data_IF_755553237315
#
_entry.id   IF_755553237315
#
_cell.length_a   1.000
_cell.length_b   1.000
_cell.length_c   1.000
_cell.angle_alpha   90.00
_cell.angle_beta   90.00
_cell.angle_gamma   90.00
#
_symmetry.space_group_name_H-M   'P 1'
#
loop_
_entity.id
_entity.type
_entity.pdbx_description
1 polymer ?
#
# COMPACT_ATOMS: atom_id res chain seq x y z
N UNK A 1 -26.51 -35.13 4.07
CA UNK A 1 -27.57 -34.25 3.87
C UNK A 1 -27.51 -32.98 4.90
N UNK A 2 -27.52 -31.93 4.44
CA UNK A 2 -27.08 -30.47 5.30
C UNK A 2 -28.90 -30.08 5.62
N UNK A 3 -28.92 -30.03 6.72
CA UNK A 3 -30.53 -29.94 7.44
C UNK A 3 -30.55 -28.27 6.86
N UNK A 4 -31.68 -27.79 6.89
CA UNK A 4 -32.67 -26.42 7.02
C UNK A 4 -31.51 -25.89 7.76
N UNK A 5 -31.45 -26.07 9.06
CA UNK A 5 -30.78 -25.16 10.20
C UNK A 5 -29.16 -25.19 9.59
N UNK A 6 -28.31 -25.82 8.95
CA UNK A 6 -27.35 -25.85 8.94
C UNK A 6 -26.73 -24.85 7.13
N UNK A 7 -27.93 -24.81 6.73
CA UNK A 7 -28.24 -23.77 5.53
C UNK A 7 -27.98 -21.88 5.95
N UNK A 8 -28.68 -21.37 7.10
CA UNK A 8 -28.71 -20.45 8.20
C UNK A 8 -27.53 -20.07 8.42
N UNK A 9 -26.93 -21.64 9.19
CA UNK A 9 -25.76 -20.53 9.64
C UNK A 9 -24.65 -20.58 8.76
N UNK A 10 -24.40 -21.37 7.73
CA UNK A 10 -23.37 -21.03 6.81
C UNK A 10 -23.78 -20.02 5.93
N UNK A 11 -24.91 -19.35 5.54
CA UNK A 11 -25.30 -17.75 5.01
C UNK A 11 -24.84 -16.72 5.99
N UNK A 12 -25.22 -17.47 7.41
CA UNK A 12 -24.71 -16.24 8.54
C UNK A 12 -23.35 -15.75 8.56
N UNK A 13 -22.32 -16.98 8.39
CA UNK A 13 -21.10 -16.84 8.68
C UNK A 13 -20.45 -16.21 7.07
N UNK A 14 -20.93 -16.71 5.93
CA UNK A 14 -20.60 -15.66 5.02
C UNK A 14 -20.87 -14.53 4.98
N UNK A 15 -22.22 -14.19 5.23
CA UNK A 15 -22.27 -12.56 5.13
C UNK A 15 -21.70 -12.27 6.51
N UNK A 16 -21.22 -12.60 7.39
CA UNK A 16 -20.31 -11.93 8.41
C UNK A 16 -18.59 -11.46 7.81
N UNK A 17 -18.65 -12.97 6.79
CA UNK A 17 -17.26 -12.93 6.22
C UNK A 17 -17.16 -11.57 5.34
N UNK A 18 -18.16 -11.04 4.47
CA UNK A 18 -18.17 -10.36 3.56
C UNK A 18 -18.29 -9.09 4.09
N UNK A 19 -19.23 -8.73 5.34
CA UNK A 19 -18.75 -7.36 6.11
C UNK A 19 -16.76 -7.29 6.69
N UNK A 20 -16.62 -7.98 7.08
CA UNK A 20 -15.18 -7.72 7.22
C UNK A 20 -14.13 -6.65 6.08
N UNK A 21 -14.60 -7.16 5.10
CA UNK A 21 -13.52 -6.31 4.32
C UNK A 21 -13.98 -4.85 4.04
N UNK A 22 -15.02 -4.29 4.82
CA UNK A 22 -15.28 -2.90 4.08
C UNK A 22 -15.16 -2.03 4.95
N UNK A 23 -14.21 -2.32 6.31
CA UNK A 23 -13.73 -1.08 7.17
C UNK A 23 -12.52 -0.53 6.79
N UNK A 24 -11.91 -0.99 6.15
CA UNK A 24 -10.50 -0.52 5.50
C UNK A 24 -10.04 1.08 4.83
N UNK A 25 -11.23 2.09 5.32
CA UNK A 25 -11.20 3.18 4.79
C UNK A 25 -10.96 4.28 5.50
N UNK A 26 -10.30 4.54 6.15
CA UNK A 26 -9.64 5.80 7.20
C UNK A 26 -10.18 7.21 6.05
N UNK A 27 -11.35 7.46 6.26
CA UNK A 27 -11.93 8.94 5.42
C UNK A 27 -11.26 9.87 6.30
N UNK A 28 -10.27 10.09 7.04
CA UNK A 28 -9.73 11.40 7.15
C UNK A 28 -9.07 11.82 5.61
N UNK A 29 -9.21 12.96 4.74
CA UNK A 29 -9.32 13.44 4.04
C UNK A 29 -7.58 13.39 3.34
N UNK A 30 -6.95 12.38 3.24
CA UNK A 30 -5.90 12.37 2.72
C UNK A 30 -5.00 13.34 2.17
N UNK A 31 -3.92 13.18 2.76
CA UNK A 31 -2.92 14.88 1.75
C UNK A 31 -2.66 15.31 0.44
N UNK A 32 -3.06 15.41 -0.34
CA UNK A 32 -2.87 15.76 -1.94
C UNK A 32 -2.10 14.84 -2.57
N UNK A 33 -0.88 14.82 -1.73
CA UNK A 33 0.54 13.90 -2.48
C UNK A 33 0.18 12.78 -2.03
N UNK A 34 -0.64 12.13 -1.33
CA UNK A 34 -1.08 10.46 -1.16
C UNK A 34 -1.71 9.91 -2.72
N UNK A 35 -2.44 11.12 -3.85
CA UNK A 35 -3.52 11.05 -4.39
C UNK A 35 -2.45 11.72 -6.11
N UNK A 36 -1.27 11.91 -6.05
CA UNK A 36 -0.73 11.83 -7.03
C UNK A 36 0.32 10.41 -7.42
N UNK A 37 0.69 10.64 -9.15
CA UNK A 37 1.11 9.55 -9.21
C UNK A 37 2.58 9.87 -8.88
N UNK A 38 3.15 8.39 -8.20
CA UNK A 38 4.29 8.24 -8.07
C UNK A 38 5.69 8.39 -9.71
N UNK A 39 6.60 9.76 -9.47
CA UNK A 39 7.26 10.02 -10.65
C UNK A 39 8.36 8.92 -10.51
N UNK A 40 8.33 7.45 -10.86
CA UNK A 40 8.94 6.23 -11.32
C UNK A 40 9.80 6.60 -13.06
N UNK A 41 10.91 6.00 -12.70
CA UNK A 41 11.52 5.98 -13.50
C UNK A 41 11.12 5.18 -15.08
N UNK A 42 11.14 5.81 -16.04
CA UNK A 42 10.81 4.91 -17.19
C UNK A 42 11.54 3.99 -17.49
N UNK A 43 12.53 3.77 -16.88
CA UNK A 43 13.19 2.81 -16.91
C UNK A 43 13.75 1.83 -15.51
N UNK A 44 13.28 0.45 -15.47
CA UNK A 44 13.47 -0.02 -13.97
C UNK A 44 14.74 0.23 -13.60
N UNK A 45 14.91 0.57 -12.75
CA UNK A 45 16.45 0.54 -12.11
C UNK A 45 16.73 0.14 -10.63
N UNK A 46 17.96 -1.06 -10.42
CA UNK A 46 18.06 -1.28 -8.73
C UNK A 46 19.14 -0.60 -8.31
N UNK A 47 19.79 0.71 -8.82
CA UNK A 47 20.52 1.32 -8.26
C UNK A 47 19.89 2.81 -7.59
N UNK A 48 20.44 3.61 -6.75
CA UNK A 48 20.34 4.67 -6.54
C UNK A 48 19.44 4.87 -5.08
N UNK A 49 18.31 5.54 -4.63
CA UNK A 49 17.74 5.97 -3.86
C UNK A 49 16.82 4.79 -3.65
N UNK A 50 16.10 4.46 -2.56
CA UNK A 50 14.64 3.52 -2.25
C UNK A 50 14.08 5.09 -1.64
N UNK A 51 12.67 5.10 -2.64
CA UNK A 51 11.94 5.98 -2.50
C UNK A 51 10.70 5.63 -2.37
N UNK A 52 9.67 5.58 -1.64
CA UNK A 52 8.73 4.90 -1.13
C UNK A 52 7.13 5.88 -1.57
N UNK A 53 6.07 5.50 -1.72
CA UNK A 53 4.88 6.38 -2.32
C UNK A 53 3.95 5.08 -1.99
N UNK A 54 2.78 6.11 -1.89
CA UNK A 54 1.49 5.59 -1.56
C UNK A 54 1.05 4.89 -2.50
N UNK A 55 0.44 4.10 -3.05
CA UNK A 55 -0.21 3.20 -3.74
C UNK A 55 -1.82 3.03 -3.27
N UNK A 56 -2.21 4.00 -4.07
CA UNK A 56 -4.00 4.41 -3.33
C UNK A 56 -5.03 3.09 -4.01
N UNK A 57 -4.44 2.46 -5.18
CA UNK A 57 -5.15 1.23 -5.55
C UNK A 57 -5.21 -0.01 -4.58
N UNK A 58 -3.84 0.07 -3.90
CA UNK A 58 -3.63 -0.95 -2.82
C UNK A 58 -3.52 -0.97 -1.20
N UNK A 59 -3.63 0.51 -1.14
CA UNK A 59 -3.80 1.01 -0.03
C UNK A 59 -2.87 1.19 0.82
N UNK A 60 -1.62 1.09 0.62
CA UNK A 60 -0.33 1.15 1.23
C UNK A 60 0.76 1.23 0.18
N UNK A 61 1.69 1.45 1.29
CA UNK A 61 3.21 1.99 1.09
C UNK A 61 3.76 1.72 0.27
N UNK A 62 4.15 1.42 -1.10
CA UNK A 62 5.01 0.69 -1.89
C UNK A 62 6.71 1.12 -1.81
N UNK A 63 7.54 0.93 -2.69
CA UNK A 63 8.67 1.50 -3.12
C UNK A 63 9.38 1.55 -4.42
N UNK A 64 10.32 2.26 -5.12
CA UNK A 64 10.83 1.93 -6.15
C UNK A 64 12.75 2.16 -6.32
N UNK A 65 13.21 2.05 -6.96
CA UNK A 65 14.08 2.56 -7.00
C UNK A 65 14.44 3.75 -7.84
N UNK A 66 15.61 4.81 -7.62
CA UNK A 66 15.63 6.17 -8.06
C UNK A 66 17.25 6.60 -8.24
N UNK A 67 17.66 6.82 -9.45
CA UNK A 67 18.46 7.93 -9.37
C UNK A 67 19.02 9.02 -8.27
N UNK A 68 17.49 9.80 -8.12
CA UNK A 68 16.86 10.44 -7.44
C UNK A 68 16.61 10.80 -6.52
N UNK A 69 16.75 11.32 -4.94
CA UNK A 69 16.04 11.15 -3.94
C UNK A 69 14.87 11.72 -3.87
N UNK A 70 13.99 11.57 -2.85
CA UNK A 70 12.52 11.75 -2.44
C UNK A 70 12.21 13.31 -2.55
N UNK A 71 13.15 14.04 -1.71
CA UNK A 71 13.52 15.42 -1.73
C UNK A 71 13.50 16.12 -2.91
N UNK A 72 14.23 15.44 -4.03
CA UNK A 72 14.29 16.23 -5.16
C UNK A 72 12.90 15.44 -6.26
N UNK A 73 12.15 14.43 -5.99
CA UNK A 73 11.02 14.05 -7.23
C UNK A 73 10.09 15.12 -6.70
N UNK A 74 10.02 15.15 -5.50
CA UNK A 74 8.61 15.98 -4.88
C UNK A 74 7.36 15.26 -4.70
N UNK A 75 6.30 15.24 -4.49
CA UNK A 75 5.07 15.01 -4.91
C UNK A 75 5.27 13.74 -4.06
N UNK A 76 4.46 12.52 -4.20
CA UNK A 76 4.15 11.11 -4.03
C UNK A 76 5.35 10.56 -3.70
N UNK A 77 6.38 11.12 -3.03
CA UNK A 77 7.92 10.39 -2.75
C UNK A 77 8.17 10.64 -1.50
N UNK A 78 8.25 9.75 -0.73
CA UNK A 78 8.71 9.77 0.64
C UNK A 78 10.01 8.65 0.90
N UNK A 79 10.86 9.81 2.03
CA UNK A 79 12.39 8.92 2.41
C UNK A 79 12.19 7.23 2.79
N UNK A 80 11.20 6.98 3.22
CA UNK A 80 11.07 5.92 3.71
C UNK A 80 9.90 5.51 4.77
N UNK A 81 9.81 4.37 4.59
CA UNK A 81 8.17 3.17 4.71
C UNK A 81 7.24 4.29 5.93
N UNK A 82 7.90 4.77 7.12
CA UNK A 82 7.33 5.37 8.33
C UNK A 82 6.75 6.67 7.97
N UNK A 83 7.45 7.25 7.35
CA UNK A 83 7.15 8.42 6.33
C UNK A 83 5.88 8.64 5.54
N UNK A 84 5.69 7.78 4.47
CA UNK A 84 4.67 7.10 3.76
C UNK A 84 3.61 6.65 4.46
N UNK A 85 3.63 5.49 5.41
CA UNK A 85 2.74 5.12 6.38
C UNK A 85 1.80 6.58 7.06
N UNK A 86 2.96 7.36 7.78
CA UNK A 86 2.43 8.33 8.60
C UNK A 86 1.29 9.10 8.20
N UNK A 87 1.85 10.11 6.92
CA UNK A 87 1.14 10.90 5.80
C UNK A 87 -0.06 10.02 4.77
N UNK A 88 0.12 9.23 4.84
CA UNK A 88 -0.98 8.48 4.00
C UNK A 88 -1.82 7.47 4.15
N UNK A 89 -1.53 7.52 5.96
CA UNK A 89 -2.08 6.55 6.67
C UNK A 89 -2.75 5.07 5.82
N UNK A 90 -1.38 4.63 5.33
CA UNK A 90 -1.42 3.11 4.47
C UNK A 90 -1.78 2.06 5.39
N UNK A 91 -1.79 0.87 4.35
CA UNK A 91 -1.27 -0.20 5.43
C UNK A 91 0.27 -0.76 5.78
N UNK A 92 0.56 -2.05 6.15
CA UNK A 92 1.66 -2.83 6.10
C UNK A 92 2.60 -2.44 4.56
N UNK A 93 3.57 -1.84 4.65
CA UNK A 93 4.52 -1.34 3.68
C UNK A 93 5.09 -2.13 3.17
N UNK A 94 5.57 -2.49 1.53
CA UNK A 94 6.18 -3.50 1.17
C UNK A 94 7.74 -2.78 0.90
N UNK A 95 8.35 -3.77 1.49
CA UNK A 95 9.88 -3.70 1.56
C UNK A 95 10.60 -3.45 0.10
N UNK A 96 11.72 -2.58 -0.38
CA UNK A 96 12.85 -2.72 -1.34
C UNK A 96 13.85 -3.44 -0.80
N UNK A 97 13.68 -4.39 -1.60
CA UNK A 97 14.73 -5.34 -1.32
C UNK A 97 15.95 -5.02 -2.14
N UNK A 98 17.15 -4.98 -1.75
CA UNK A 98 18.11 -4.60 -2.87
C UNK A 98 18.86 -5.99 -3.50
N UNK A 99 18.75 -5.85 -5.26
CA UNK A 99 19.60 -7.15 -5.80
C UNK A 99 20.83 -7.01 -5.02
N UNK A 100 21.28 -8.66 -4.54
CA UNK A 100 22.33 -8.83 -4.18
C UNK A 100 22.42 -8.67 -2.28
N UNK A 101 21.38 -8.30 -1.43
CA UNK A 101 20.79 -9.04 -0.58
C UNK A 101 19.85 -10.49 -0.65
N UNK A 102 20.86 -11.19 -0.51
CA UNK A 102 20.67 -12.98 -0.35
C UNK A 102 20.92 -12.62 1.44
N UNK A 103 20.16 -13.38 1.84
CA UNK A 103 19.78 -13.55 3.49
C UNK A 103 20.84 -14.67 3.27
#
# INVERSE_FOLDING_TARGET
MMTLQNKWFVLLVLLVLFTIDANGRPTTKRPAVCNMPPNKPSVVTSTGYSVYYFDKREGKCKCYWNPRGSRELGGNAFQDSKSCRNTCKGGTPTVCIRRGSTK
#
